data_IF_717704934947
#
_entry.id   IF_717704934947
#
_cell.length_a   1.000
_cell.length_b   1.000
_cell.length_c   1.000
_cell.angle_alpha   90.00
_cell.angle_beta   90.00
_cell.angle_gamma   90.00
#
_symmetry.space_group_name_H-M   'P 1'
#
loop_
_entity.id
_entity.type
_entity.pdbx_description
1 polymer ?
#
# COMPACT_ATOMS: atom_id res chain seq x y z
N UNK A 1 9.79 2.95 5.35
CA UNK A 1 8.77 3.78 5.66
C UNK A 1 8.85 4.27 4.17
N UNK A 2 7.30 4.62 3.92
CA UNK A 2 6.63 5.54 3.04
C UNK A 2 7.72 6.71 2.73
N UNK A 3 7.32 7.68 3.84
CA UNK A 3 8.27 8.55 4.30
C UNK A 3 9.81 8.81 3.75
N UNK A 4 10.64 8.13 4.56
CA UNK A 4 11.42 7.75 3.55
C UNK A 4 12.32 7.33 2.26
N UNK A 5 11.50 6.28 1.68
CA UNK A 5 11.26 6.35 0.31
C UNK A 5 10.73 7.44 -0.72
N UNK A 6 9.63 8.50 -0.17
CA UNK A 6 9.22 9.34 -0.88
C UNK A 6 10.74 10.76 -0.93
N UNK A 7 11.15 10.50 0.57
CA UNK A 7 12.26 11.36 0.54
C UNK A 7 13.62 11.17 -0.26
N UNK A 8 13.95 9.99 -0.38
CA UNK A 8 15.27 9.40 -0.51
C UNK A 8 14.52 10.15 -2.66
N UNK A 9 13.63 9.75 -3.10
CA UNK A 9 13.51 9.61 -4.63
C UNK A 9 13.36 11.47 -4.90
N UNK A 10 12.53 11.85 -3.96
CA UNK A 10 12.76 13.77 -3.90
C UNK A 10 14.35 14.23 -4.11
N UNK A 11 15.09 13.54 -3.60
CA UNK A 11 17.01 13.81 -3.58
C UNK A 11 17.41 13.81 -5.20
N UNK A 12 16.84 12.58 -5.43
CA UNK A 12 17.16 12.29 -7.09
C UNK A 12 15.87 13.25 -8.04
N UNK A 13 14.70 13.13 -8.13
CA UNK A 13 13.72 13.79 -8.76
C UNK A 13 12.68 14.10 -8.14
N UNK A 14 12.20 15.27 -7.93
CA UNK A 14 11.39 16.04 -7.09
C UNK A 14 10.23 15.71 -7.35
N UNK A 15 10.04 15.96 -8.88
CA UNK A 15 8.92 15.63 -9.86
C UNK A 15 7.98 14.21 -9.73
N UNK A 16 9.40 13.30 -10.15
CA UNK A 16 8.96 11.81 -9.75
C UNK A 16 8.29 11.69 -8.60
N UNK A 17 8.78 12.15 -7.29
CA UNK A 17 8.58 11.81 -5.86
C UNK A 17 6.94 12.42 -5.83
N UNK A 18 6.56 13.72 -6.79
CA UNK A 18 5.55 14.36 -6.28
C UNK A 18 4.33 13.28 -7.00
N UNK A 19 4.89 12.94 -8.13
CA UNK A 19 3.84 12.27 -8.93
C UNK A 19 3.36 10.38 -8.64
N UNK A 20 4.52 9.95 -7.83
CA UNK A 20 4.43 8.52 -7.06
C UNK A 20 3.54 9.00 -5.57
N UNK A 21 3.79 10.30 -5.11
CA UNK A 21 2.68 10.69 -4.07
C UNK A 21 1.31 10.69 -4.44
N UNK A 22 1.02 11.47 -5.27
CA UNK A 22 -0.17 11.65 -6.22
C UNK A 22 -0.57 9.88 -6.37
N UNK A 23 -0.25 9.83 -7.03
CA UNK A 23 -0.75 8.55 -7.44
C UNK A 23 -1.20 7.40 -6.22
N UNK A 24 -0.10 7.23 -5.36
CA UNK A 24 -0.31 6.66 -3.97
C UNK A 24 -1.24 6.82 -3.04
N UNK A 25 -1.64 8.34 -3.11
CA UNK A 25 -3.08 9.05 -2.40
C UNK A 25 -4.42 8.84 -3.31
N UNK A 26 -4.38 8.89 -4.55
CA UNK A 26 -5.21 9.00 -5.51
C UNK A 26 -6.23 7.58 -5.24
N UNK A 27 -5.40 5.99 -5.05
CA UNK A 27 -5.64 5.04 -5.00
C UNK A 27 -6.29 4.75 -3.60
N UNK A 28 -5.24 5.36 -2.90
CA UNK A 28 -5.87 5.21 -1.31
C UNK A 28 -7.11 5.63 -0.97
N UNK A 29 -7.39 6.74 -1.63
CA UNK A 29 -8.71 7.08 -1.89
C UNK A 29 -10.00 6.66 -2.50
N UNK A 30 -9.37 5.56 -3.29
CA UNK A 30 -10.88 4.78 -3.90
C UNK A 30 -10.55 3.88 -2.75
N UNK A 31 -10.07 3.31 -2.08
CA UNK A 31 -10.25 2.83 -0.95
C UNK A 31 -11.74 3.36 -0.08
N UNK A 32 -12.56 4.11 0.16
CA UNK A 32 -13.59 5.07 0.69
C UNK A 32 -14.57 4.23 -0.11
N UNK A 33 -14.61 3.92 -1.37
CA UNK A 33 -15.62 3.79 -1.90
C UNK A 33 -16.36 2.32 -1.99
N UNK A 34 -14.98 1.72 -1.90
CA UNK A 34 -14.90 0.06 -2.34
C UNK A 34 -14.00 -0.45 -1.70
N UNK A 35 -13.95 -1.02 -0.35
CA UNK A 35 -12.44 -1.06 0.36
C UNK A 35 -12.63 -2.82 0.31
N UNK A 36 -13.57 -3.40 0.48
CA UNK A 36 -13.92 -4.81 0.44
C UNK A 36 -13.48 -5.64 -1.13
N UNK A 37 -12.92 -4.94 -2.11
CA UNK A 37 -13.14 -4.99 -3.27
C UNK A 37 -11.97 -6.39 -3.26
N UNK A 38 -10.95 -5.65 -2.63
CA UNK A 38 -9.32 -5.91 -2.89
C UNK A 38 -9.27 -7.49 -2.23
N UNK A 39 -8.36 -8.20 -2.39
CA UNK A 39 -8.59 -10.32 -1.67
C UNK A 39 -7.61 -9.40 -0.47
N UNK A 40 -8.15 -10.58 0.79
CA UNK A 40 -7.22 -11.23 1.89
C UNK A 40 -5.69 -10.91 1.41
N UNK A 41 -5.08 -10.62 2.39
CA UNK A 41 -3.47 -11.05 2.10
C UNK A 41 -3.74 -12.27 3.31
N UNK A 42 -2.93 -13.46 2.85
CA UNK A 42 -3.00 -14.80 2.98
C UNK A 42 -1.14 -14.10 3.24
N UNK A 43 -0.43 -15.37 4.62
CA UNK A 43 0.60 -15.45 4.78
C UNK A 43 0.42 -16.39 6.38
N UNK A 44 1.11 -17.65 6.64
CA UNK A 44 1.42 -18.38 7.82
C UNK A 44 1.07 -17.83 9.27
N UNK A 45 1.97 -16.35 9.00
CA UNK A 45 1.83 -15.61 10.23
C UNK A 45 0.68 -14.96 10.55
N UNK A 46 -0.54 -14.10 9.77
CA UNK A 46 -1.00 -13.50 9.80
C UNK A 46 -2.63 -13.93 10.14
N UNK A 47 -3.30 -13.66 10.81
CA UNK A 47 -4.55 -14.39 11.15
C UNK A 47 -5.74 -14.22 9.62
N UNK A 48 -6.76 -15.39 9.58
CA UNK A 48 -7.05 -15.13 8.69
C UNK A 48 -8.35 -13.68 8.22
N UNK A 49 -8.30 -13.63 7.47
CA UNK A 49 -9.30 -12.05 6.89
C UNK A 49 -8.89 -10.84 8.24
N UNK A 50 -7.71 -10.94 7.75
CA UNK A 50 -6.98 -9.91 9.04
C UNK A 50 -6.92 -8.23 8.28
N UNK A 51 -6.20 -8.76 7.40
CA UNK A 51 -5.90 -7.84 6.34
C UNK A 51 -6.03 -7.74 4.55
N UNK A 52 -6.32 -6.93 3.54
CA UNK A 52 -6.32 -6.71 2.71
C UNK A 52 -5.62 -5.94 1.91
N UNK A 53 -5.08 -6.69 0.68
CA UNK A 53 -3.94 -6.44 0.06
C UNK A 53 -4.03 -5.27 -1.14
N UNK A 54 -3.67 -4.05 -1.80
CA UNK A 54 -4.28 -3.57 -2.63
C UNK A 54 -2.58 -3.03 -3.54
N UNK A 55 -2.41 -3.22 -4.60
CA UNK A 55 -1.12 -2.39 -5.75
C UNK A 55 -1.35 -1.20 -6.09
N UNK A 56 -0.52 0.01 -6.08
CA UNK A 56 -0.53 0.79 -6.81
C UNK A 56 0.57 0.75 -7.38
N UNK A 57 0.19 1.53 -8.53
CA UNK A 57 1.33 1.77 -10.00
C UNK A 57 2.30 0.50 -10.02
N UNK A 58 2.38 -0.65 -9.83
CA UNK A 58 2.59 -2.01 -9.63
C UNK A 58 4.13 -1.99 -8.77
N UNK A 59 4.23 -0.97 -7.96
CA UNK A 59 5.78 -0.68 -7.00
C UNK A 59 5.32 -0.99 -5.64
N UNK A 60 3.84 -0.26 -5.33
CA UNK A 60 3.78 -0.13 -4.06
C UNK A 60 2.64 -1.49 -3.43
N UNK A 61 2.78 -2.07 -2.21
CA UNK A 61 1.54 -2.86 -1.72
C UNK A 61 1.00 -2.09 -0.26
N UNK A 62 -0.19 -1.68 -0.54
CA UNK A 62 -0.89 -1.32 0.59
C UNK A 62 -1.90 -2.45 1.19
N UNK A 63 -1.44 -2.49 2.78
CA UNK A 63 -1.65 -3.41 3.68
C UNK A 63 -3.03 -2.28 4.51
N UNK A 64 -4.25 -3.21 4.42
CA UNK A 64 -5.10 -2.47 5.19
C UNK A 64 -6.55 -3.05 5.76
N UNK A 65 -7.12 -3.13 6.83
CA UNK A 65 -8.34 -3.43 7.50
C UNK A 65 -8.92 -2.23 7.46
N UNK A 66 -10.68 -2.73 7.62
CA UNK A 66 -11.87 -1.94 7.27
C UNK A 66 -12.41 -2.86 8.81
N UNK A 67 -12.61 -1.80 9.62
CA UNK A 67 -13.18 -1.75 10.75
C UNK A 67 -14.39 -0.44 10.96
N UNK A 68 -15.40 -0.82 11.27
CA UNK A 68 -16.71 -0.10 11.27
C UNK A 68 -16.59 0.86 10.50
N UNK A 69 -16.64 0.36 9.08
CA UNK A 69 -16.77 1.10 7.94
C UNK A 69 -15.32 2.58 7.61
N UNK A 70 -14.57 2.40 8.67
CA UNK A 70 -13.53 3.15 8.55
C UNK A 70 -12.07 1.83 7.79
N UNK A 71 -11.46 2.98 6.90
CA UNK A 71 -10.25 1.89 6.34
C UNK A 71 -9.00 2.66 7.05
N UNK A 72 -8.73 1.84 7.49
CA UNK A 72 -7.28 1.49 8.01
C UNK A 72 -5.92 1.51 7.22
N UNK A 73 -5.29 2.21 6.70
CA UNK A 73 -3.80 1.62 6.19
C UNK A 73 -2.86 1.89 7.15
N UNK A 74 -2.61 0.65 7.08
CA UNK A 74 -1.36 -0.20 8.49
C UNK A 74 0.08 0.36 7.85
N UNK A 75 -0.07 -0.63 6.82
CA UNK A 75 1.42 -0.36 5.97
C UNK A 75 1.27 0.20 4.58
N UNK A 76 2.33 0.67 3.82
CA UNK A 76 2.62 0.83 2.25
C UNK A 76 4.01 0.46 2.24
N UNK A 77 4.07 -0.55 1.71
CA UNK A 77 5.45 -1.16 1.00
C UNK A 77 5.76 -1.22 -0.01
N UNK A 78 6.99 -0.62 -0.34
CA UNK A 78 7.73 -0.84 -1.84
C UNK A 78 8.38 -1.90 -2.21
N UNK A 79 7.52 -2.96 -3.13
CA UNK A 79 7.57 -4.16 -4.07
C UNK A 79 8.69 -4.29 -4.34
N UNK A 80 9.77 -3.57 -4.90
CA UNK A 80 11.09 -3.56 -5.03
C UNK A 80 12.34 -3.54 -4.28
N UNK A 81 11.88 -3.84 -2.97
CA UNK A 81 12.89 -4.57 -1.78
C UNK A 81 12.59 -5.83 -1.39
N UNK A 82 13.19 -6.80 -0.84
CA UNK A 82 13.01 -7.86 -0.51
C UNK A 82 11.59 -8.52 0.34
N UNK A 83 10.65 -8.53 -0.43
CA UNK A 83 9.67 -8.43 -0.10
C UNK A 83 9.15 -9.85 -0.51
N UNK A 84 9.70 -10.64 -0.82
CA UNK A 84 8.92 -11.87 -1.69
C UNK A 84 7.89 -12.84 -0.52
N UNK A 85 8.23 -12.94 0.42
CA UNK A 85 7.64 -13.57 1.23
C UNK A 85 5.89 -13.23 1.82
N UNK A 86 5.74 -11.36 1.50
CA UNK A 86 4.63 -10.88 1.04
C UNK A 86 3.32 -10.88 -0.15
N UNK A 87 4.59 -11.36 -1.42
CA UNK A 87 3.85 -11.60 -2.65
C UNK A 87 3.31 -12.99 -3.22
N UNK A 88 3.75 -13.62 -2.42
CA UNK A 88 3.36 -14.93 -2.58
C UNK A 88 1.92 -15.17 -2.30
#
# INVERSE_FOLDING_TARGET
>A
MLASHIRFLAQKNPAAARQTKKDLMDDVRLLQQMPERFPFLKADFIPPNKYQKMFVEKWYLVIYQVRNQTVYVDYIVDCRQDYDWLLL
#
